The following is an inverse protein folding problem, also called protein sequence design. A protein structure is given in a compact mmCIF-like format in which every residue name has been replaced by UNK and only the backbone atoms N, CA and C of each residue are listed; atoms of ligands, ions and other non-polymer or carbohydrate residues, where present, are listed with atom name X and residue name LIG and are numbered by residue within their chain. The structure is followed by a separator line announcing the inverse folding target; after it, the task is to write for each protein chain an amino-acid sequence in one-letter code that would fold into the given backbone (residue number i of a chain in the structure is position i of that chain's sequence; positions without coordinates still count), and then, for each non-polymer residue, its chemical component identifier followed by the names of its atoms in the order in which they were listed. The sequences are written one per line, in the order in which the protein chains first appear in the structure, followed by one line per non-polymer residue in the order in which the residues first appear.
data_IF_254772159264
#
_entry.id   IF_254772159264
#
_cell.length_a   1.000
_cell.length_b   1.000
_cell.length_c   1.000
_cell.angle_alpha   90.00
_cell.angle_beta   90.00
_cell.angle_gamma   90.00
#
_symmetry.space_group_name_H-M   'P 1'
#
loop_
_entity.id
_entity.type
_entity.pdbx_description
1 polymer ?
#
# COMPACT_ATOMS: atom_id res chain seq x y z
N UNK A 1 34.25 9.14 4.60
CA UNK A 1 33.98 7.82 4.10
C UNK A 1 32.24 8.52 4.06
N UNK A 2 32.56 7.94 2.06
CA UNK A 2 31.54 8.35 1.61
C UNK A 2 30.20 6.95 1.58
N UNK A 3 29.29 7.92 2.27
CA UNK A 3 27.31 6.98 2.44
C UNK A 3 27.00 6.86 1.27
N UNK A 4 27.60 5.69 0.35
CA UNK A 4 27.10 5.49 -1.38
C UNK A 4 25.31 5.80 -0.32
N UNK A 5 24.21 6.76 -0.89
CA UNK A 5 23.06 6.93 -0.76
C UNK A 5 22.19 5.80 -1.39
N UNK A 6 22.51 4.44 -0.94
CA UNK A 6 21.55 3.89 -1.72
C UNK A 6 20.23 4.18 -1.25
N UNK A 7 19.71 4.25 -2.48
CA UNK A 7 18.01 4.13 -2.26
C UNK A 7 17.47 3.45 -2.50
N UNK A 8 16.86 2.98 -1.21
CA UNK A 8 16.25 1.45 -1.19
C UNK A 8 14.62 1.76 -1.55
N UNK A 9 14.66 1.14 -2.54
CA UNK A 9 13.20 0.77 -3.34
C UNK A 9 12.54 -0.21 -2.31
N UNK A 10 11.41 0.46 -2.02
CA UNK A 10 9.88 -0.85 -1.52
C UNK A 10 9.40 -1.73 -2.65
N UNK A 11 9.28 -3.23 -2.49
CA UNK A 11 8.30 -4.08 -3.30
C UNK A 11 7.03 -4.30 -2.93
N UNK A 12 6.17 -3.40 -2.85
CA UNK A 12 4.37 -3.83 -2.73
C UNK A 12 3.80 -4.57 -4.03
N UNK A 13 3.14 -5.76 -2.57
CA UNK A 13 2.20 -6.80 -3.44
C UNK A 13 0.79 -6.60 -3.61
N UNK A 14 -0.37 -6.57 -4.52
CA UNK A 14 -1.12 -6.60 -4.23
C UNK A 14 -2.43 -7.88 -3.54
N UNK A 15 -2.82 -7.92 -2.86
CA UNK A 15 -3.94 -9.08 -2.33
C UNK A 15 -5.22 -8.77 -2.35
N UNK A 16 -5.86 -10.22 -3.25
CA UNK A 16 -6.54 -9.71 -3.72
C UNK A 16 -7.75 -10.53 -2.43
N UNK A 17 -8.41 -9.47 -1.66
CA UNK A 17 -9.60 -9.78 -0.42
C UNK A 17 -10.76 -9.71 -0.94
N UNK A 18 -11.60 -10.52 -0.73
CA UNK A 18 -12.77 -10.14 -1.66
C UNK A 18 -14.16 -9.10 -0.30
N UNK A 19 -13.01 -8.94 0.68
CA UNK A 19 -13.84 -7.93 1.76
C UNK A 19 -13.33 -6.34 2.25
N UNK A 20 -11.81 -6.09 1.26
CA UNK A 20 -11.29 -5.23 1.45
C UNK A 20 -11.48 -4.26 0.85
N UNK A 21 -11.53 -3.01 0.73
CA UNK A 21 -12.36 -1.77 -0.25
C UNK A 21 -11.53 -0.93 -0.20
N UNK A 22 -9.99 -1.15 -0.55
CA UNK A 22 -9.05 0.12 -1.03
C UNK A 22 -7.80 -1.22 -1.29
N UNK A 23 -7.15 -0.36 -1.78
CA UNK A 23 -5.75 -1.23 -2.76
C UNK A 23 -5.02 -1.84 -1.41
N UNK A 24 -5.14 -2.75 -0.94
CA UNK A 24 -4.49 -3.51 -0.18
C UNK A 24 -3.02 -4.43 -1.03
N UNK A 25 -2.09 -3.58 -0.65
CA UNK A 25 -1.06 -3.90 -0.92
C UNK A 25 -0.31 -4.65 0.06
N UNK A 26 0.42 -4.81 0.76
CA UNK A 26 1.46 -5.72 1.21
C UNK A 26 3.17 -5.18 0.57
N UNK A 27 3.52 -5.24 2.23
CA UNK A 27 5.18 -4.85 1.46
C UNK A 27 5.72 -6.73 1.86
N UNK A 28 6.89 -5.91 0.75
CA UNK A 28 7.74 -7.78 0.72
C UNK A 28 8.97 -6.70 1.49
N UNK A 29 9.58 -6.90 2.60
CA UNK A 29 10.73 -7.37 3.28
C UNK A 29 11.82 -7.26 2.51
N UNK A 30 12.69 -6.40 2.23
CA UNK A 30 13.91 -6.87 1.01
C UNK A 30 14.88 -7.19 1.66
N UNK A 31 14.73 -7.51 2.89
CA UNK A 31 16.32 -8.48 3.69
C UNK A 31 15.37 -10.07 3.73
N UNK A 32 14.64 -10.43 4.72
CA UNK A 32 14.28 -11.60 4.59
C UNK A 32 12.67 -12.45 3.68
N UNK A 33 12.31 -10.98 3.07
CA UNK A 33 11.37 -11.55 1.94
C UNK A 33 9.74 -11.88 2.41
N UNK A 34 9.93 -11.78 3.75
CA UNK A 34 8.28 -11.51 4.45
C UNK A 34 7.79 -10.99 3.79
N UNK A 35 6.29 -11.21 4.22
CA UNK A 35 5.67 -10.26 3.54
C UNK A 35 4.67 -9.46 4.86
N UNK A 36 4.92 -8.33 4.41
CA UNK A 36 4.27 -7.18 5.69
C UNK A 36 3.27 -6.58 5.29
N UNK A 37 1.91 -6.56 6.43
CA UNK A 37 1.21 -5.81 6.46
C UNK A 37 1.54 -4.59 6.75
N UNK A 38 0.47 -3.76 6.34
CA UNK A 38 0.36 -1.82 6.85
C UNK A 38 0.86 -1.62 8.53
N UNK A 39 -0.27 -2.70 9.16
CA UNK A 39 -0.11 -2.61 10.55
C UNK A 39 1.26 -2.98 11.14
N UNK A 40 1.85 -4.17 10.54
CA UNK A 40 3.01 -3.84 11.09
C UNK A 40 4.00 -3.41 10.93
N UNK A 41 3.83 -2.09 9.50
CA UNK A 41 5.15 -1.20 9.17
C UNK A 41 4.64 -0.08 10.52
N UNK A 42 3.04 0.30 10.60
CA UNK A 42 3.01 1.51 11.31
C UNK A 42 3.17 1.71 12.87
N UNK A 43 3.01 0.38 13.47
CA UNK A 43 3.74 -0.16 14.41
C UNK A 43 5.13 -0.36 14.88
N UNK A 44 5.67 -0.46 14.32
CA UNK A 44 7.08 -1.34 14.17
C UNK A 44 7.96 -0.47 12.95
N UNK A 45 8.80 0.18 13.00
CA UNK A 45 9.69 0.87 11.95
C UNK A 45 10.69 0.10 11.46
N UNK A 46 10.41 -1.66 11.92
CA UNK A 46 11.77 -2.67 11.76
C UNK A 46 11.17 -3.94 11.62
N UNK A 47 11.01 -4.91 10.58
CA UNK A 47 10.69 -5.82 9.99
C UNK A 47 10.68 -7.05 11.27
N UNK A 48 9.32 -7.04 11.80
CA UNK A 48 9.22 -7.52 13.04
C UNK A 48 10.28 -9.64 12.85
N UNK A 49 10.33 -9.93 11.68
CA UNK A 49 10.58 -11.62 11.30
C UNK A 49 12.38 -11.10 11.18
N UNK A 50 12.71 -10.38 11.17
CA UNK A 50 14.47 -10.04 11.03
C UNK A 50 15.17 -8.74 11.31
N UNK A 51 14.56 -7.76 12.22
CA UNK A 51 14.42 -6.74 12.95
C UNK A 51 15.18 -5.93 11.93
N UNK A 52 14.75 -6.07 10.31
CA UNK A 52 15.58 -5.01 9.28
C UNK A 52 15.25 -3.98 9.78
N UNK A 53 15.41 -2.79 10.27
CA UNK A 53 14.84 -1.45 10.38
C UNK A 53 15.00 -0.67 8.70
N UNK A 54 13.19 -0.29 8.49
CA UNK A 54 13.04 0.67 7.14
C UNK A 54 13.74 1.89 7.16
N UNK A 55 14.16 2.05 6.25
CA UNK A 55 14.43 3.62 6.01
C UNK A 55 12.98 4.43 5.45
N UNK A 56 13.10 5.73 5.61
CA UNK A 56 11.89 6.64 5.55
C UNK A 56 11.89 6.99 4.30
N UNK A 57 11.00 6.44 2.89
CA UNK A 57 10.84 6.94 1.84
C UNK A 57 9.24 6.95 1.73
N UNK A 58 9.50 8.54 0.41
CA UNK A 58 8.17 8.97 -0.09
C UNK A 58 7.09 7.66 0.22
N UNK A 59 7.04 6.66 -0.94
CA UNK A 59 6.71 5.58 -0.83
C UNK A 59 6.22 4.72 -0.04
N UNK A 60 7.34 4.30 1.09
CA UNK A 60 6.65 3.91 2.24
C UNK A 60 5.56 4.81 3.42
N UNK A 61 5.92 6.04 3.46
CA UNK A 61 4.83 7.16 4.26
C UNK A 61 3.82 6.90 3.50
N UNK A 62 4.00 7.08 1.76
CA UNK A 62 2.25 6.83 0.92
C UNK A 62 1.62 6.06 1.35
N UNK A 63 2.90 4.60 1.35
CA UNK A 63 2.10 3.40 2.07
C UNK A 63 1.60 2.89 3.00
N UNK A 64 1.95 3.79 4.03
CA UNK A 64 1.08 4.18 5.46
C UNK A 64 0.01 4.96 5.42
N UNK A 65 -0.02 6.04 4.76
CA UNK A 65 -0.76 6.61 4.60
C UNK A 65 -2.08 6.80 3.97
N UNK A 66 -2.13 5.89 2.75
CA UNK A 66 -2.94 5.99 1.75
C UNK A 66 -4.58 5.31 2.76
N UNK A 67 -4.76 4.46 3.42
CA UNK A 67 -5.87 4.16 3.68
C UNK A 67 -6.64 5.47 4.62
N UNK A 68 -5.73 6.18 5.28
CA UNK A 68 -6.22 7.47 6.16
C UNK A 68 -6.82 8.77 4.96
N UNK A 69 -5.94 8.74 3.75
CA UNK A 69 -6.19 9.82 3.13
C UNK A 69 -7.58 9.03 2.43
N UNK A 70 -7.24 7.66 1.99
CA UNK A 70 -9.07 7.68 0.83
C UNK A 70 -10.09 7.53 2.08
N UNK A 71 -9.83 7.08 3.14
CA UNK A 71 -11.00 7.35 4.20
C UNK A 71 -11.61 9.05 4.55
N UNK A 72 -10.87 9.92 4.33
CA UNK A 72 -11.14 10.95 4.51
C UNK A 72 -11.29 11.64 3.27
N UNK A 73 -10.97 11.40 2.28
CA UNK A 73 -11.40 11.61 0.81
C UNK A 73 -13.14 11.12 0.79
N UNK A 74 -13.31 9.96 0.98
CA UNK A 74 -14.50 9.27 1.28
C UNK A 74 -15.54 10.35 2.05
N UNK A 75 -15.15 10.99 2.80
CA UNK A 75 -15.65 11.55 4.23
C UNK A 75 -16.28 13.59 3.57
N UNK A 76 -15.45 13.41 2.30
CA UNK A 76 -15.55 15.19 1.60
C UNK A 76 -17.32 15.16 1.09
N UNK A 77 -17.77 16.15 2.12
CA UNK A 77 -19.18 17.00 1.29
C UNK A 77 -18.44 17.04 -0.81
N UNK A 78 -19.67 16.08 -1.34
CA UNK A 78 -19.58 16.54 -2.75
C UNK A 78 -18.43 15.35 -3.34
N UNK A 79 -18.12 14.61 -2.10
CA UNK A 79 -16.94 13.04 -3.15
C UNK A 79 -18.20 12.39 -3.85
N UNK A 80 -17.90 12.09 -4.87
CA UNK A 80 -18.89 10.64 -5.54
C UNK A 80 -17.83 9.50 -6.24
N UNK A 81 -18.09 8.46 -5.56
CA UNK A 81 -16.93 7.53 -6.03
C UNK A 81 -17.58 6.97 -7.59
N UNK A 82 -17.56 7.17 -8.41
CA UNK A 82 -17.78 6.76 -9.66
C UNK A 82 -16.43 5.04 -9.88
N UNK A 83 -17.49 3.92 -9.05
CA UNK A 83 -16.80 2.88 -9.81
C UNK A 83 -16.96 2.50 -11.73
N UNK A 84 -15.90 2.50 -11.93
CA UNK A 84 -15.87 2.25 -13.92
C UNK A 84 -16.56 0.84 -14.08
N UNK A 85 -17.72 0.94 -13.85
CA UNK A 85 -18.52 -0.31 -14.26
C UNK A 85 -17.79 -0.69 -15.61
N UNK A 86 -17.44 -1.82 -16.35
CA UNK A 86 -16.94 -1.95 -17.73
C UNK A 86 -18.64 -1.89 -18.09
N UNK A 87 -19.05 -1.19 -19.08
CA UNK A 87 -20.32 -1.12 -19.41
C UNK A 87 -20.71 -2.10 -20.52
N UNK A 88 -21.69 -3.07 -20.14
CA UNK A 88 -22.52 -4.24 -20.95
C UNK A 88 -22.58 -3.88 -22.39
N UNK A 89 -21.62 -5.05 -22.98
CA UNK A 89 -22.01 -5.05 -24.04
C UNK A 89 -23.35 -5.73 -24.64
N UNK A 90 -24.03 -4.87 -25.05
CA UNK A 90 -25.10 -5.37 -25.22
C UNK A 90 -25.03 -6.23 -27.21
N UNK A 91 -24.85 -7.03 -27.29
CA UNK A 91 -24.75 -7.98 -28.43
C UNK A 91 -26.27 -7.45 -29.25
N UNK A 92 -26.77 -6.64 -29.79
CA UNK A 92 -28.28 -6.75 -30.03
C UNK A 92 -28.01 -8.40 -31.74
N UNK A 93 -29.48 -9.40 -31.39
CA UNK A 93 -29.19 -9.90 -32.50
C UNK A 93 -29.15 -9.57 -33.80
#
# INVERSE_FOLDING_TARGET
MQKENKSVSYSFQKVEHPRMLANDRVLVCPVCREVLMRADIEGFSTCPFCAYKFESSYELEDFIMEPLVDNWVRHQPGFSFQVLSPASHKRNE
#
